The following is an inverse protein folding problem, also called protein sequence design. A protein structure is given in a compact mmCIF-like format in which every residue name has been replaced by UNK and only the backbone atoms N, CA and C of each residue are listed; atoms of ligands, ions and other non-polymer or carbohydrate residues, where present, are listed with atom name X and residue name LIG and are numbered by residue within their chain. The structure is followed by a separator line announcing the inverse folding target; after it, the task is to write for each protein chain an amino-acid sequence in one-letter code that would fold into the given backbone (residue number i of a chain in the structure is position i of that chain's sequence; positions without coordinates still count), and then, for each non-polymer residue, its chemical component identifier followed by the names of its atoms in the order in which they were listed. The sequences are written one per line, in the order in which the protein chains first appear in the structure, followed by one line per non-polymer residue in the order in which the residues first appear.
data_IF_897737576886
#
_entry.id   IF_897737576886
#
_cell.length_a   1.000
_cell.length_b   1.000
_cell.length_c   1.000
_cell.angle_alpha   90.00
_cell.angle_beta   90.00
_cell.angle_gamma   90.00
#
_symmetry.space_group_name_H-M   'P 1'
#
loop_
_entity.id
_entity.type
_entity.pdbx_description
1 polymer ?
#
# COMPACT_ATOMS: atom_id res chain seq x y z
N UNK A 1 13.84 28.69 -1.19
CA UNK A 1 13.90 27.64 -0.55
C UNK A 1 13.24 26.80 0.38
N UNK A 2 12.94 25.76 0.03
CA UNK A 2 12.15 24.86 0.75
C UNK A 2 11.83 24.75 2.32
N UNK A 3 11.17 24.72 2.92
CA UNK A 3 11.10 24.75 4.31
C UNK A 3 11.71 23.32 5.07
N UNK A 4 11.58 23.82 5.92
CA UNK A 4 12.41 22.46 6.87
C UNK A 4 11.20 21.03 6.94
N UNK A 5 10.14 21.83 6.82
CA UNK A 5 8.93 20.70 7.10
C UNK A 5 8.77 20.37 5.74
N UNK A 6 8.80 20.69 4.37
CA UNK A 6 8.91 20.59 2.57
C UNK A 6 10.11 19.48 2.54
N UNK A 7 11.71 19.91 3.39
CA UNK A 7 12.95 19.02 3.07
C UNK A 7 12.55 17.65 3.78
N UNK A 8 12.06 17.33 5.13
CA UNK A 8 11.79 16.41 5.74
C UNK A 8 10.63 15.63 5.34
N UNK A 9 9.48 16.00 4.92
CA UNK A 9 8.76 15.18 3.97
C UNK A 9 9.19 14.77 2.88
N UNK A 10 9.97 14.98 1.84
CA UNK A 10 10.44 14.21 0.75
C UNK A 10 11.78 13.64 1.35
N UNK A 11 12.60 13.77 2.42
CA UNK A 11 13.30 12.44 2.92
C UNK A 11 12.92 11.39 3.13
N UNK A 12 11.48 11.80 4.17
CA UNK A 12 10.66 10.64 4.38
C UNK A 12 9.80 9.61 3.19
N UNK A 13 9.70 10.39 2.30
CA UNK A 13 9.33 9.66 0.83
C UNK A 13 10.70 8.91 0.45
N UNK A 14 11.53 9.41 0.13
CA UNK A 14 13.06 8.88 -0.70
C UNK A 14 13.22 7.68 0.68
N UNK A 15 13.15 7.83 1.89
CA UNK A 15 13.53 6.55 3.14
C UNK A 15 12.60 5.33 2.15
N UNK A 16 11.11 5.62 2.18
CA UNK A 16 10.35 4.60 1.63
C UNK A 16 10.78 3.93 0.68
N UNK A 17 11.78 4.45 -0.46
CA UNK A 17 11.85 3.71 -1.35
C UNK A 17 13.36 3.04 -1.20
N UNK A 18 14.22 3.79 -0.13
CA UNK A 18 15.38 2.78 0.30
C UNK A 18 14.87 1.69 1.24
N UNK A 19 13.86 1.62 1.29
CA UNK A 19 13.56 0.93 2.51
C UNK A 19 12.78 -0.18 1.48
N UNK A 20 12.28 0.07 0.89
CA UNK A 20 11.85 -1.43 -0.24
C UNK A 20 12.89 -1.60 -1.00
N UNK A 21 14.18 -0.91 -1.53
CA UNK A 21 15.13 -1.49 -2.43
C UNK A 21 15.82 -2.40 -1.77
N UNK A 22 15.89 -2.12 -0.23
CA UNK A 22 16.78 -3.43 0.97
C UNK A 22 15.88 -4.45 1.01
N UNK A 23 14.66 -4.80 1.09
CA UNK A 23 13.86 -5.83 0.66
C UNK A 23 14.55 -6.98 -0.39
N UNK A 24 14.75 -6.68 -1.01
CA UNK A 24 14.94 -7.99 -2.35
C UNK A 24 17.04 -8.31 -1.40
N UNK A 25 17.61 -7.27 -1.16
CA UNK A 25 18.92 -7.78 -0.65
C UNK A 25 18.55 -8.60 0.60
N UNK A 26 17.71 -8.33 1.51
CA UNK A 26 17.41 -9.14 2.66
C UNK A 26 16.67 -10.79 2.55
N UNK A 27 16.25 -10.61 0.97
CA UNK A 27 15.51 -11.76 0.52
C UNK A 27 16.40 -12.54 -0.14
N UNK A 28 17.74 -11.96 -0.73
CA UNK A 28 18.66 -12.64 -1.16
C UNK A 28 20.08 -13.06 -0.98
N UNK A 29 19.88 -12.66 0.67
CA UNK A 29 20.84 -12.68 1.66
C UNK A 29 20.98 -14.08 1.89
N UNK A 30 21.98 -15.48 1.83
CA UNK A 30 22.33 -16.48 2.58
C UNK A 30 21.74 -16.88 3.56
N UNK A 31 21.02 -17.97 3.56
CA UNK A 31 20.21 -18.10 5.12
C UNK A 31 21.69 -19.18 5.94
N UNK A 32 21.33 -18.54 7.35
CA UNK A 32 21.97 -19.47 7.96
C UNK A 32 22.09 -20.94 8.12
N UNK A 33 23.07 -21.64 8.32
CA UNK A 33 22.79 -23.11 8.41
C UNK A 33 22.68 -23.56 10.04
N UNK A 34 22.35 -24.45 10.05
CA UNK A 34 22.23 -25.28 11.49
C UNK A 34 22.57 -26.95 11.01
N UNK A 35 23.98 -27.13 11.67
CA UNK A 35 23.93 -29.00 11.70
C UNK A 35 23.04 -29.54 12.53
N UNK A 36 22.71 -30.44 12.06
CA UNK A 36 21.64 -31.20 13.08
C UNK A 36 22.94 -32.81 13.82
N UNK A 37 23.12 -33.08 14.75
CA UNK A 37 23.55 -34.00 15.19
C UNK A 37 22.74 -35.13 15.77
N UNK A 38 23.10 -36.56 15.34
CA UNK A 38 22.77 -37.53 16.41
C UNK A 38 23.00 -37.63 17.75
N UNK A 39 22.33 -38.33 18.88
CA UNK A 39 22.67 -38.74 19.95
C UNK A 39 24.04 -39.07 20.54
N UNK A 40 25.10 -39.64 19.07
CA UNK A 40 26.41 -40.12 19.28
C UNK A 40 26.89 -38.68 19.35
N UNK A 41 27.19 -37.60 18.62
CA UNK A 41 27.58 -36.49 18.22
C UNK A 41 27.93 -36.43 16.51
N UNK A 42 27.11 -37.60 16.16
CA UNK A 42 27.59 -37.63 14.36
C UNK A 42 26.60 -36.58 13.78
N UNK A 43 26.79 -35.95 12.60
CA UNK A 43 26.38 -35.19 11.97
C UNK A 43 25.31 -35.79 10.77
N UNK A 44 24.38 -35.93 11.06
CA UNK A 44 23.21 -36.60 10.36
C UNK A 44 22.75 -35.33 8.87
N UNK A 45 23.06 -34.29 9.67
CA UNK A 45 22.37 -33.30 8.22
C UNK A 45 22.57 -32.21 8.26
N UNK A 46 22.43 -31.23 7.27
CA UNK A 46 22.82 -29.81 7.45
C UNK A 46 21.31 -29.40 7.18
N UNK A 47 20.51 -28.26 8.00
CA UNK A 47 19.49 -27.82 7.58
C UNK A 47 19.59 -26.29 7.70
N UNK A 48 18.29 -25.63 7.13
CA UNK A 48 18.42 -24.36 7.01
C UNK A 48 17.67 -23.71 8.32
N UNK A 49 18.52 -22.50 8.67
CA UNK A 49 18.13 -22.22 10.37
C UNK A 49 17.07 -21.33 10.58
N UNK A 50 15.99 -22.19 10.74
CA UNK A 50 14.80 -21.53 11.18
C UNK A 50 14.31 -20.60 11.45
N UNK A 51 15.13 -20.28 12.60
CA UNK A 51 15.36 -18.73 13.40
C UNK A 51 15.71 -17.65 12.43
N UNK A 52 16.28 -18.22 11.51
CA UNK A 52 17.22 -16.88 10.63
C UNK A 52 16.01 -16.40 9.58
N UNK A 53 15.45 -17.50 9.28
CA UNK A 53 13.79 -17.51 8.07
C UNK A 53 13.24 -16.48 8.15
N UNK A 54 12.64 -16.80 9.61
CA UNK A 54 11.97 -15.99 10.33
C UNK A 54 12.35 -14.59 11.05
N UNK A 55 13.48 -14.61 11.18
CA UNK A 55 13.91 -13.20 11.13
C UNK A 55 14.80 -12.15 9.95
N UNK A 56 14.46 -12.52 9.02
CA UNK A 56 14.79 -12.24 7.61
C UNK A 56 13.22 -11.57 7.48
N UNK A 57 12.07 -12.37 7.48
CA UNK A 57 10.73 -12.34 7.25
C UNK A 57 10.49 -10.74 8.02
N UNK A 58 10.48 -11.24 9.28
CA UNK A 58 10.27 -9.63 10.14
C UNK A 58 11.02 -8.69 9.64
N UNK A 59 12.14 -8.81 9.30
CA UNK A 59 12.50 -7.45 8.78
C UNK A 59 12.05 -6.82 7.41
N UNK A 60 11.88 -8.04 6.40
CA UNK A 60 11.17 -7.58 5.33
C UNK A 60 9.31 -6.84 5.29
N UNK A 61 8.56 -8.00 6.60
CA UNK A 61 7.24 -7.35 6.81
C UNK A 61 7.20 -5.63 7.25
N UNK A 62 8.13 -6.07 8.39
CA UNK A 62 8.81 -4.27 8.90
C UNK A 62 9.00 -3.48 7.80
N UNK A 63 9.96 -3.49 6.84
CA UNK A 63 10.19 -2.40 5.74
C UNK A 63 8.98 -2.07 5.17
N UNK A 64 8.69 -3.55 4.46
CA UNK A 64 7.24 -3.42 3.76
C UNK A 64 6.24 -2.15 4.49
N UNK A 65 5.75 -2.50 5.73
CA UNK A 65 4.92 -1.60 6.45
C UNK A 65 5.28 -0.24 6.47
N UNK A 66 6.34 0.03 7.21
CA UNK A 66 6.87 1.62 6.94
C UNK A 66 6.93 2.09 5.65
N UNK A 67 7.31 1.43 4.91
CA UNK A 67 7.75 2.06 3.24
C UNK A 67 5.93 2.13 2.88
N UNK A 68 4.66 2.00 3.26
CA UNK A 68 3.53 1.47 2.95
C UNK A 68 2.43 2.60 3.60
N UNK A 69 3.23 3.11 5.02
CA UNK A 69 2.66 4.22 5.54
C UNK A 69 3.48 5.58 5.07
N UNK A 70 4.73 5.85 4.96
CA UNK A 70 5.79 6.78 4.35
C UNK A 70 5.21 7.05 2.77
N UNK A 71 5.17 6.62 1.80
CA UNK A 71 4.56 6.61 0.69
C UNK A 71 3.45 6.11 0.01
N UNK A 72 2.36 6.16 0.65
CA UNK A 72 0.80 5.01 0.46
C UNK A 72 0.64 4.87 -0.94
N UNK A 73 0.78 5.74 -1.63
CA UNK A 73 0.26 5.59 -3.03
C UNK A 73 1.18 4.84 -3.74
N UNK A 74 2.46 5.07 -3.74
CA UNK A 74 3.41 3.82 -4.00
C UNK A 74 3.47 2.44 -3.49
N UNK A 75 3.58 2.45 -1.99
CA UNK A 75 3.67 1.01 -1.06
C UNK A 75 2.96 1.02 -0.76
N UNK A 76 1.61 1.35 -0.71
CA UNK A 76 -0.01 0.27 0.08
C UNK A 76 -0.68 -0.67 -0.98
N UNK A 77 -1.00 -1.76 -0.34
CA UNK A 77 -2.32 -2.10 -0.88
C UNK A 77 -3.14 -1.67 -1.90
N UNK A 78 -3.62 -1.82 -3.11
CA UNK A 78 -4.10 -1.42 -3.41
C UNK A 78 -5.72 -2.82 -3.29
N UNK A 79 -6.76 -2.39 -3.04
CA UNK A 79 -7.94 -2.63 -2.57
C UNK A 79 -8.66 -1.97 -4.44
N UNK A 80 -9.29 -2.94 -5.08
CA UNK A 80 -10.70 -2.83 -5.88
C UNK A 80 -11.49 -3.37 -5.32
N UNK A 81 -12.96 -2.39 -5.20
CA UNK A 81 -13.88 -2.71 -4.96
C UNK A 81 -14.91 -3.31 -6.17
N UNK A 82 -14.81 -4.40 -6.66
CA UNK A 82 -15.42 -4.72 -7.92
C UNK A 82 -17.11 -4.85 -7.30
N UNK A 83 -17.77 -4.15 -8.25
CA UNK A 83 -19.53 -4.23 -7.92
C UNK A 83 -20.07 -5.68 -7.87
N UNK A 84 -20.41 -6.29 -7.01
CA UNK A 84 -20.94 -7.31 -7.02
C UNK A 84 -22.02 -7.37 -8.20
N UNK A 85 -22.20 -8.74 -9.00
CA UNK A 85 -22.97 -8.55 -10.35
C UNK A 85 -24.38 -9.15 -9.74
N UNK A 86 -24.59 -9.42 -8.86
CA UNK A 86 -25.78 -10.41 -7.88
C UNK A 86 -26.11 -9.45 -7.09
N UNK A 87 -25.15 -8.11 -6.33
CA UNK A 87 -25.66 -7.01 -5.53
C UNK A 87 -24.93 -5.89 -5.97
N UNK A 88 -25.51 -5.11 -7.31
CA UNK A 88 -24.42 -3.88 -7.98
C UNK A 88 -25.09 -2.90 -6.54
N UNK A 89 -24.13 -1.73 -6.23
CA UNK A 89 -23.87 -0.70 -5.54
C UNK A 89 -24.80 -0.14 -6.16
N UNK A 90 -26.46 0.27 -5.29
CA UNK A 90 -26.95 1.43 -5.95
C UNK A 90 -27.09 2.64 -5.77
N UNK A 91 -26.29 3.28 -6.78
CA UNK A 91 -26.16 4.51 -7.08
C UNK A 91 -27.08 5.43 -7.18
N UNK A 92 -27.69 6.14 -5.96
CA UNK A 92 -28.91 6.63 -5.97
C UNK A 92 -28.31 8.31 -6.54
N UNK A 93 -28.47 8.80 -7.82
CA UNK A 93 -28.00 9.97 -7.84
C UNK A 93 -29.54 10.93 -7.54
N UNK A 94 -29.39 11.65 -6.57
CA UNK A 94 -30.38 12.66 -6.57
C UNK A 94 -30.05 14.36 -7.60
N UNK A 95 -31.15 14.23 -8.53
CA UNK A 95 -30.95 14.93 -9.22
C UNK A 95 -31.93 16.19 -9.69
N UNK A 96 -32.46 16.42 -8.36
CA UNK A 96 -33.40 17.05 -8.08
C UNK A 96 -32.89 18.87 -8.34
N UNK A 97 -31.40 18.76 -7.76
CA UNK A 97 -31.04 19.99 -7.92
C UNK A 97 -31.14 20.81 -9.69
N UNK A 98 -30.49 19.42 -10.24
CA UNK A 98 -30.48 20.11 -11.95
C UNK A 98 -32.05 20.40 -12.45
N UNK A 99 -33.24 19.45 -11.96
CA UNK A 99 -34.83 19.92 -12.01
C UNK A 99 -34.76 21.55 -11.86
N UNK A 100 -34.19 21.93 -10.55
CA UNK A 100 -34.55 23.00 -10.05
C UNK A 100 -33.56 24.43 -11.04
N UNK A 101 -32.11 23.86 -11.41
CA UNK A 101 -31.87 24.67 -12.59
C UNK A 101 -32.36 24.92 -13.87
N UNK A 102 -33.22 23.84 -14.11
CA UNK A 102 -33.73 23.79 -15.86
C UNK A 102 -35.15 24.57 -15.72
N UNK A 103 -35.64 24.24 -14.41
CA UNK A 103 -36.64 25.57 -14.46
C UNK A 103 -36.10 26.82 -13.92
N UNK A 104 -35.67 27.17 -13.57
CA UNK A 104 -34.85 29.10 -13.42
C UNK A 104 -34.45 29.12 -14.37
N UNK A 105 -33.73 28.37 -15.17
CA UNK A 105 -33.28 28.48 -16.55
C UNK A 105 -34.62 29.36 -17.83
N UNK A 106 -35.79 28.23 -17.70
CA UNK A 106 -36.67 28.10 -18.49
C UNK A 106 -37.70 29.92 -18.05
N UNK A 107 -37.44 29.63 -16.79
CA UNK A 107 -38.28 31.12 -16.49
C UNK A 107 -37.78 32.36 -16.70
N UNK A 108 -36.06 32.08 -16.47
CA UNK A 108 -35.42 33.40 -16.90
C UNK A 108 -35.63 33.47 -18.82
N UNK A 109 -35.96 32.63 -19.69
CA UNK A 109 -36.17 32.91 -21.08
C UNK A 109 -37.45 33.54 -21.01
N UNK A 110 -38.73 33.00 -20.39
CA UNK A 110 -39.85 33.60 -20.83
C UNK A 110 -39.77 34.95 -20.74
N UNK A 111 -38.93 35.31 -19.18
CA UNK A 111 -39.00 36.60 -18.77
C UNK A 111 -38.36 37.74 -19.62
N UNK A 112 -37.32 36.98 -20.54
CA UNK A 112 -36.18 37.98 -21.50
C UNK A 112 -37.39 37.76 -22.83
N UNK A 113 -38.62 37.86 -23.18
CA UNK A 113 -39.46 37.39 -24.10
C UNK A 113 -40.47 38.95 -23.77
N UNK A 114 -40.39 39.55 -23.22
CA UNK A 114 -40.87 40.92 -22.66
C UNK A 114 -40.53 42.32 -23.03
#
# INVERSE_FOLDING_TARGET
MPSFAEKYTRAREDQADTLADEIQAIADETPGLNPVYDKNGELIKIEMHNAYIQWQRNRIDARKWIASKLKPKKYSDRLMHAGDADSPLQVKADVSIFDAMLQNLEAKRQLGDQ
#
